data_IF_470327288455
#
_entry.id   IF_470327288455
#
_cell.length_a   1.000
_cell.length_b   1.000
_cell.length_c   1.000
_cell.angle_alpha   90.00
_cell.angle_beta   90.00
_cell.angle_gamma   90.00
#
_symmetry.space_group_name_H-M   'P 1'
#
loop_
_entity.id
_entity.type
_entity.pdbx_description
1 polymer ?
#
# COMPACT_ATOMS: atom_id res chain seq x y z
N UNK A 1 -13.34 -24.36 0.85
CA UNK A 1 -13.23 -23.13 0.86
C UNK A 1 -13.54 -22.39 0.01
N UNK A 2 -14.73 -21.67 0.01
CA UNK A 2 -14.67 -21.07 -0.93
C UNK A 2 -14.82 -19.99 -1.17
N UNK A 3 -13.44 -19.07 -1.18
CA UNK A 3 -12.95 -18.12 -1.37
C UNK A 3 -13.62 -17.45 -2.18
N UNK A 4 -14.26 -16.75 -2.07
CA UNK A 4 -15.30 -15.46 -3.32
C UNK A 4 -13.86 -14.56 -2.98
N UNK A 5 -12.97 -14.35 -3.77
CA UNK A 5 -11.91 -13.15 -4.28
C UNK A 5 -12.80 -12.57 -4.78
N UNK A 6 -13.57 -11.26 -3.82
CA UNK A 6 -14.29 -9.81 -4.42
C UNK A 6 -13.39 -8.89 -5.31
N UNK A 7 -12.61 -9.25 -6.64
CA UNK A 7 -12.01 -8.65 -7.46
C UNK A 7 -12.60 -7.40 -8.02
N UNK A 8 -11.59 -6.11 -7.54
CA UNK A 8 -11.77 -5.19 -8.11
C UNK A 8 -12.22 -3.66 -6.75
N UNK A 9 -12.60 -3.88 -5.98
CA UNK A 9 -12.01 -2.74 -4.76
C UNK A 9 -10.74 -2.16 -4.70
N UNK A 10 -10.79 -1.03 -4.60
CA UNK A 10 -8.98 -0.71 -3.99
C UNK A 10 -9.42 0.00 -2.59
N UNK A 11 -8.60 -0.22 -1.89
CA UNK A 11 -8.28 -0.44 -0.39
C UNK A 11 -7.75 1.28 -0.08
N UNK A 12 -8.28 2.20 1.03
CA UNK A 12 -8.01 3.11 1.22
C UNK A 12 -7.13 2.89 2.74
N UNK A 13 -6.02 3.00 2.80
CA UNK A 13 -5.13 3.40 3.83
C UNK A 13 -5.07 4.57 4.67
N UNK A 14 -5.27 4.80 5.86
CA UNK A 14 -4.48 5.81 6.66
C UNK A 14 -3.24 5.57 6.94
N UNK A 15 -2.36 6.37 6.91
CA UNK A 15 -1.13 6.58 7.12
C UNK A 15 -0.87 7.38 8.84
N UNK A 16 -0.65 7.41 9.59
CA UNK A 16 -0.78 7.71 11.05
C UNK A 16 0.44 7.88 12.03
N UNK A 17 1.34 9.28 12.96
CA UNK A 17 1.97 8.72 13.81
C UNK A 17 1.26 8.71 15.03
N UNK A 18 -0.13 8.79 15.48
CA UNK A 18 -1.26 8.51 16.31
C UNK A 18 -1.56 7.07 16.20
N UNK A 19 -2.24 6.00 17.30
CA UNK A 19 -3.31 5.43 17.19
C UNK A 19 -4.48 5.56 16.48
N UNK A 20 -5.35 4.78 16.17
CA UNK A 20 -6.93 5.03 16.07
C UNK A 20 -7.18 4.08 16.56
N UNK A 21 -8.86 3.90 16.93
CA UNK A 21 -9.80 2.68 18.01
C UNK A 21 -9.10 1.64 16.72
N UNK A 22 -8.28 0.92 16.16
CA UNK A 22 -8.31 -0.21 16.14
C UNK A 22 -7.73 -1.31 16.57
N UNK A 23 -7.35 -2.57 16.37
CA UNK A 23 -6.87 -3.77 16.69
C UNK A 23 -5.79 -3.88 15.85
N UNK A 24 -4.43 -3.79 16.33
CA UNK A 24 -3.00 -4.00 15.84
C UNK A 24 -2.01 -4.79 16.20
N UNK A 25 -1.13 -4.97 14.80
CA UNK A 25 -0.61 -6.54 14.84
C UNK A 25 1.01 -5.36 14.67
N UNK A 26 2.15 -6.00 15.02
CA UNK A 26 3.49 -5.07 15.33
C UNK A 26 4.01 -5.65 14.17
N UNK A 27 4.76 -4.86 13.53
CA UNK A 27 5.74 -5.52 12.51
C UNK A 27 7.07 -4.47 11.92
N UNK A 28 8.13 -5.02 12.75
CA UNK A 28 9.26 -4.00 13.03
C UNK A 28 8.93 -2.79 14.51
N UNK A 29 9.05 -1.48 13.90
CA UNK A 29 8.46 -0.21 14.18
C UNK A 29 6.88 -0.16 14.36
N UNK A 30 5.99 -0.65 13.11
CA UNK A 30 5.07 0.01 12.60
C UNK A 30 3.84 -1.01 13.40
N UNK A 31 2.64 -0.18 13.83
CA UNK A 31 1.99 -0.86 14.50
C UNK A 31 0.80 -1.11 13.01
N UNK A 32 0.52 -1.54 12.21
CA UNK A 32 -0.32 -2.60 11.46
C UNK A 32 -1.45 -3.31 11.64
N UNK A 33 -2.70 -2.23 11.39
CA UNK A 33 -4.56 -2.91 11.33
C UNK A 33 -4.40 -4.11 11.16
N UNK A 34 -5.08 -5.25 12.04
CA UNK A 34 -4.99 -6.37 11.98
C UNK A 34 -5.64 -7.12 10.60
N UNK A 35 -6.66 -6.19 10.24
CA UNK A 35 -7.09 -6.29 9.18
C UNK A 35 -6.28 -6.13 7.82
N UNK A 36 -5.11 -5.33 7.69
CA UNK A 36 -4.24 -5.80 7.25
C UNK A 36 -3.39 -6.72 6.79
N UNK A 37 -3.53 -7.79 6.05
CA UNK A 37 -2.64 -8.96 6.36
C UNK A 37 -1.48 -9.03 5.58
N UNK A 38 -0.72 -8.44 4.86
CA UNK A 38 -0.17 -8.20 4.47
C UNK A 38 1.09 -7.21 4.22
N UNK A 39 2.57 -7.02 4.40
CA UNK A 39 2.75 -5.86 4.30
C UNK A 39 4.74 -6.52 3.77
N UNK A 40 5.08 -6.04 2.83
CA UNK A 40 6.56 -6.12 2.87
C UNK A 40 7.72 -5.46 3.64
N UNK A 41 8.60 -6.14 3.75
CA UNK A 41 9.71 -5.40 4.63
C UNK A 41 10.20 -3.93 3.97
N UNK A 42 9.99 -3.87 2.65
CA UNK A 42 10.48 -2.69 2.48
C UNK A 42 9.27 -1.34 2.04
N UNK A 43 7.96 -1.79 1.96
CA UNK A 43 7.12 -0.87 2.36
C UNK A 43 6.99 -0.41 4.64
N UNK A 44 7.78 -1.40 5.33
CA UNK A 44 7.54 -1.22 6.50
C UNK A 44 9.21 -0.25 6.76
N UNK A 45 10.21 -0.73 5.78
CA UNK A 45 11.30 0.40 6.05
C UNK A 45 10.63 1.87 5.41
N UNK A 46 10.25 2.36 4.04
CA UNK A 46 10.13 2.88 4.06
C UNK A 46 8.55 3.73 4.75
N UNK A 47 7.82 3.68 4.88
CA UNK A 47 7.06 3.99 6.37
C UNK A 47 7.70 4.26 7.36
N UNK A 48 8.93 3.75 7.46
CA UNK A 48 9.94 3.99 9.23
C UNK A 48 10.75 5.63 8.75
N UNK A 49 11.30 5.56 7.46
CA UNK A 49 11.69 6.54 6.97
C UNK A 49 10.88 7.46 6.77
N UNK A 50 9.67 7.61 6.82
CA UNK A 50 8.59 8.90 6.74
C UNK A 50 7.73 8.88 8.17
N UNK A 51 8.61 8.64 9.25
CA UNK A 51 8.14 8.44 10.19
C UNK A 51 6.33 8.28 10.66
N UNK A 52 5.84 7.28 9.80
CA UNK A 52 4.83 6.68 10.07
C UNK A 52 4.96 5.77 11.30
N UNK A 53 3.77 5.67 12.05
CA UNK A 53 3.92 4.62 13.18
C UNK A 53 2.55 3.44 13.11
N UNK A 54 1.96 4.31 12.81
CA UNK A 54 0.33 3.53 12.19
C UNK A 54 -0.24 3.34 10.59
N UNK A 55 -0.39 1.91 10.44
CA UNK A 55 -1.24 1.71 9.25
C UNK A 55 -2.47 1.22 9.28
N UNK A 56 -3.59 2.01 8.69
CA UNK A 56 -5.13 0.92 9.39
C UNK A 56 -5.89 1.55 8.07
N UNK A 57 -6.81 0.81 7.86
CA UNK A 57 -7.71 0.56 6.47
C UNK A 57 -8.82 1.60 7.03
N UNK A 58 -9.26 2.28 5.89
CA UNK A 58 -10.09 3.73 6.66
C UNK A 58 -11.51 2.81 6.49
N UNK A 59 -12.16 1.76 6.17
CA UNK A 59 -13.37 0.95 6.48
C UNK A 59 -12.54 -0.52 7.30
N UNK A 60 -13.87 -0.97 7.39
CA UNK A 60 -13.64 -2.39 8.24
C UNK A 60 -13.94 -2.99 7.27
N UNK A 61 -12.97 -3.38 6.72
CA UNK A 61 -12.58 -4.66 5.72
C UNK A 61 -11.24 -5.79 5.96
N UNK A 62 -11.16 -6.81 5.52
CA UNK A 62 -10.13 -7.30 5.43
C UNK A 62 -9.35 -7.22 4.34
N UNK A 63 -7.99 -7.08 3.87
CA UNK A 63 -7.42 -6.90 2.76
C UNK A 63 -6.18 -7.89 3.16
N UNK A 64 -6.16 -8.60 2.23
CA UNK A 64 -4.80 -9.70 1.87
C UNK A 64 -3.97 -9.34 0.24
N UNK A 65 -2.95 -9.50 0.81
CA UNK A 65 -1.91 -9.05 -0.06
C UNK A 65 -1.81 -7.45 -0.31
N UNK A 66 -0.57 -6.95 -1.00
CA UNK A 66 0.23 -6.22 -1.12
C UNK A 66 -0.01 -4.63 -1.82
N UNK A 67 -1.30 -4.96 -2.31
CA UNK A 67 -1.74 -4.46 -3.61
C UNK A 67 -2.01 -2.74 -3.22
N UNK A 68 -1.77 -2.27 -2.08
CA UNK A 68 -2.15 -0.98 -1.32
C UNK A 68 -0.37 -0.14 -1.34
N UNK A 69 0.49 -1.39 -1.53
CA UNK A 69 1.73 -0.12 -1.28
C UNK A 69 2.42 0.71 -2.45
N UNK A 70 1.49 0.70 -3.34
CA UNK A 70 2.03 1.30 -4.25
C UNK A 70 1.28 2.83 -3.53
N UNK A 71 0.17 2.98 -3.40
CA UNK A 71 -0.54 3.75 -3.42
C UNK A 71 -0.13 4.32 -2.13
N UNK A 72 -0.02 3.66 -1.08
CA UNK A 72 0.71 4.33 0.57
C UNK A 72 1.94 5.05 0.26
N UNK A 73 3.14 4.46 -0.45
CA UNK A 73 4.24 5.42 -1.49
C UNK A 73 3.91 6.42 -2.16
N UNK A 74 3.13 6.54 -3.06
CA UNK A 74 2.98 7.91 -3.64
C UNK A 74 2.21 9.28 -2.74
N UNK A 75 1.05 8.20 -1.39
CA UNK A 75 0.67 9.03 -0.69
C UNK A 75 1.79 10.34 0.12
N UNK A 76 2.78 9.08 0.68
CA UNK A 76 3.95 9.57 1.32
C UNK A 76 4.74 10.79 0.31
N UNK A 77 4.81 10.96 -0.96
CA UNK A 77 5.20 11.70 -1.38
C UNK A 77 4.35 13.10 -2.17
N UNK A 78 3.33 12.83 -1.85
CA UNK A 78 2.47 13.76 -1.82
C UNK A 78 1.51 14.12 -3.74
N UNK A 79 1.86 12.72 -4.05
CA UNK A 79 1.60 12.15 -5.35
C UNK A 79 -0.05 12.11 -5.21
N UNK A 80 -1.00 12.67 -5.54
CA UNK A 80 -2.63 11.95 -5.96
C UNK A 80 -2.77 11.83 -7.22
N UNK A 81 -3.50 10.22 -6.44
CA UNK A 81 -4.13 9.47 -7.70
C UNK A 81 -4.56 8.24 -7.08
N UNK A 82 -4.99 7.29 -8.33
CA UNK A 82 -5.20 6.04 -7.67
C UNK A 82 -4.53 4.93 -7.91
N UNK A 83 -3.82 4.24 -7.34
CA UNK A 83 -2.74 3.25 -7.49
C UNK A 83 -3.01 1.63 -7.16
N UNK A 84 -2.07 1.53 -7.79
CA UNK A 84 -2.53 -0.51 -7.08
C UNK A 84 -1.31 -1.17 -7.58
N UNK A 85 -0.83 -1.34 -7.08
CA UNK A 85 1.27 -2.02 -7.25
C UNK A 85 1.58 -2.84 -5.91
N UNK A 86 2.75 -3.41 -5.67
CA UNK A 86 3.42 -3.87 -4.86
C UNK A 86 4.77 -2.99 -4.48
N UNK A 87 5.39 -2.93 -3.33
CA UNK A 87 6.87 -2.71 -3.61
C UNK A 87 7.92 -3.68 -4.26
N UNK A 88 8.26 -3.72 -4.72
CA UNK A 88 9.57 -4.69 -5.38
C UNK A 88 10.78 -4.38 -4.13
N UNK A 89 11.36 -3.27 -4.15
CA UNK A 89 12.45 -2.56 -3.68
C UNK A 89 12.15 -1.36 -3.03
N UNK A 90 13.01 -1.22 -2.06
CA UNK A 90 12.95 0.67 -1.87
C UNK A 90 14.30 0.74 -0.99
N UNK A 91 14.68 1.61 -1.38
CA UNK A 91 16.02 1.85 -1.85
C UNK A 91 16.46 3.40 -1.05
N UNK A 92 16.51 3.75 0.41
CA UNK A 92 16.67 5.18 0.69
C UNK A 92 17.05 6.12 0.32
N UNK A 93 16.35 7.37 0.44
CA UNK A 93 16.60 8.23 -0.22
C UNK A 93 17.20 8.45 -1.82
N UNK A 94 16.62 7.40 -2.37
CA UNK A 94 16.66 7.27 -3.68
C UNK A 94 15.83 6.53 -5.10
N UNK A 95 15.04 5.68 -4.53
CA UNK A 95 14.33 4.83 -5.44
C UNK A 95 13.33 4.00 -5.01
N UNK A 96 12.05 3.83 -5.39
CA UNK A 96 11.21 2.84 -5.05
C UNK A 96 10.78 2.05 -6.30
N UNK A 97 10.80 0.74 -6.55
CA UNK A 97 10.32 -0.33 -7.48
C UNK A 97 9.04 -1.16 -7.67
N UNK A 98 8.24 -0.51 -8.18
CA UNK A 98 6.61 -1.28 -7.75
C UNK A 98 6.85 -2.61 -8.93
N UNK A 99 5.57 -3.79 -8.37
CA UNK A 99 5.54 -4.84 -8.90
C UNK A 99 4.22 -4.70 -8.92
N UNK A 100 3.83 -5.79 -9.96
CA UNK A 100 2.25 -6.26 -11.10
C UNK A 100 1.62 -7.01 -9.42
N UNK A 101 0.05 -6.80 -9.28
CA UNK A 101 -0.36 -7.25 -8.54
C UNK A 101 -2.17 -8.16 -9.14
N UNK A 102 -2.44 -9.01 -8.46
CA UNK A 102 -3.59 -9.87 -9.39
C UNK A 102 -4.99 -8.70 -9.15
N UNK A 103 -5.55 -9.03 -10.41
CA UNK A 103 -6.93 -8.05 -10.34
C UNK A 103 -6.88 -6.60 -10.95
N UNK A 104 -5.59 -6.35 -11.40
CA UNK A 104 -5.08 -5.33 -12.08
C UNK A 104 -6.60 -4.75 -13.29
N UNK A 105 -6.83 -5.75 -14.14
CA UNK A 105 -7.48 -5.71 -15.16
C UNK A 105 -9.02 -5.30 -14.79
N UNK A 106 -9.81 -6.17 -13.75
CA UNK A 106 -10.98 -5.87 -13.06
C UNK A 106 -10.92 -4.75 -12.39
N UNK A 107 -9.49 -4.14 -12.14
CA UNK A 107 -9.57 -2.83 -11.26
C UNK A 107 -9.62 -1.35 -12.03
N UNK A 108 -8.67 -1.92 -13.59
CA UNK A 108 -8.74 -0.57 -14.21
C UNK A 108 -10.27 -0.68 -15.14
N UNK A 109 -11.00 -1.69 -15.03
CA UNK A 109 -12.69 -1.46 -15.43
C UNK A 109 -13.05 -0.84 -14.90
N UNK A 110 -12.73 -0.67 -13.48
CA UNK A 110 -13.64 0.00 -12.33
C UNK A 110 -13.13 1.21 -12.17
N UNK A 111 -11.72 1.76 -11.84
CA UNK A 111 -11.20 2.48 -11.92
C UNK A 111 -10.50 3.02 -12.68
N UNK A 112 -11.13 4.23 -13.76
CA UNK A 112 -10.28 4.57 -15.24
C UNK A 112 -9.34 5.33 -15.20
N UNK A 113 -9.03 5.93 -13.94
CA UNK A 113 -7.63 6.63 -13.95
C UNK A 113 -6.47 5.71 -12.80
N UNK A 114 -6.44 4.19 -13.10
CA UNK A 114 -6.06 3.22 -12.37
C UNK A 114 -4.55 3.37 -12.81
N UNK A 115 -3.26 4.07 -11.87
CA UNK A 115 -2.06 4.01 -12.44
C UNK A 115 -1.26 2.44 -11.83
N UNK A 116 -0.76 1.46 -12.31
CA UNK A 116 0.16 0.35 -11.84
C UNK A 116 1.65 0.29 -11.92
N UNK A 117 2.38 -0.49 -11.70
CA UNK A 117 3.84 -0.91 -11.96
C UNK A 117 3.54 -0.74 -13.35
N UNK A 118 2.75 -1.25 -14.99
CA UNK A 118 2.82 -1.56 -16.26
C UNK A 118 2.75 0.31 -16.39
N UNK A 119 2.41 1.54 -15.79
CA UNK A 119 2.78 2.60 -15.86
C UNK A 119 3.69 3.42 -15.42
N UNK A 120 3.60 2.79 -14.22
CA UNK A 120 5.01 3.54 -13.48
C UNK A 120 5.65 2.27 -12.88
N UNK A 121 7.00 1.90 -13.41
CA UNK A 121 7.95 0.88 -12.90
C UNK A 121 8.49 1.22 -11.50
N UNK A 122 9.14 2.14 -11.30
CA UNK A 122 9.66 3.04 -10.18
C UNK A 122 9.31 4.63 -10.27
N UNK A 123 9.86 5.33 -8.84
CA UNK A 123 10.17 6.37 -8.71
C UNK A 123 11.23 6.84 -7.91
N UNK A 124 11.87 7.65 -8.55
CA UNK A 124 12.74 8.68 -7.88
C UNK A 124 12.55 9.67 -7.28
N UNK A 125 13.65 9.09 -6.08
CA UNK A 125 13.28 10.05 -4.61
C UNK A 125 14.41 11.03 -4.28
N UNK A 126 15.11 11.14 -5.30
CA UNK A 126 15.75 12.47 -5.21
C UNK A 126 15.73 13.45 -4.78
N UNK A 127 16.30 14.52 -3.77
CA UNK A 127 15.86 15.55 -3.47
C UNK A 127 16.32 16.54 -4.45
#
# INVERSE_FOLDING_TARGET
MNGIMKPGRLHCVILSRYPLEKTYSIRGSIHVDHNLRDVSDDMIRLLTDHDVKYVSLLRDNVVEGNSWEMSAAQSLHNVPGVYSGTIIEYIPNKSITYGEVPGLQEKGRIYKELISSKNIKSLSLSR
#
